data_IF_807514787061
#
_entry.id   IF_807514787061
#
_cell.length_a   1.000
_cell.length_b   1.000
_cell.length_c   1.000
_cell.angle_alpha   90.00
_cell.angle_beta   90.00
_cell.angle_gamma   90.00
#
_symmetry.space_group_name_H-M   'P 1'
#
loop_
_entity.id
_entity.type
_entity.pdbx_description
1 polymer ?
#
# COMPACT_ATOMS: atom_id res chain seq x y z
N UNK A 1 -68.43 22.76 24.11
CA UNK A 1 -67.98 22.15 23.70
C UNK A 1 -66.91 22.02 23.34
N UNK A 2 -66.64 21.56 23.10
CA UNK A 2 -65.99 21.05 23.19
C UNK A 2 -64.62 20.40 22.95
N UNK A 3 -64.47 20.70 22.38
CA UNK A 3 -63.40 19.99 22.19
C UNK A 3 -62.72 19.48 22.06
N UNK A 4 -62.45 19.45 22.17
CA UNK A 4 -61.78 19.05 21.59
C UNK A 4 -60.51 18.26 21.20
N UNK A 5 -60.15 18.42 20.89
CA UNK A 5 -59.24 17.68 20.62
C UNK A 5 -58.08 17.10 20.83
N UNK A 6 -57.94 17.60 20.25
CA UNK A 6 -56.92 16.91 19.96
C UNK A 6 -55.73 16.09 19.73
N UNK A 7 -55.69 15.74 19.82
CA UNK A 7 -54.77 15.89 19.66
C UNK A 7 -53.30 15.06 19.19
N UNK A 8 -53.48 15.06 19.18
CA UNK A 8 -52.16 14.75 18.49
C UNK A 8 -51.57 14.38 18.14
N UNK A 9 -50.56 13.90 18.17
CA UNK A 9 -50.33 13.96 18.03
C UNK A 9 -49.18 12.95 17.69
N UNK A 10 -48.41 13.23 17.74
CA UNK A 10 -47.66 12.79 17.44
C UNK A 10 -46.35 11.94 16.84
N UNK A 11 -46.56 12.16 16.90
CA UNK A 11 -45.46 11.98 17.02
C UNK A 11 -44.48 11.31 16.23
N UNK A 12 -43.88 10.80 15.98
CA UNK A 12 -43.59 10.38 15.47
C UNK A 12 -41.90 10.43 15.10
N UNK A 13 -42.08 9.80 15.51
CA UNK A 13 -41.30 9.59 14.24
C UNK A 13 -40.18 8.96 14.59
N UNK A 14 -39.48 9.00 14.47
CA UNK A 14 -38.96 9.09 14.43
C UNK A 14 -37.73 8.51 14.14
N UNK A 15 -37.34 7.95 13.86
CA UNK A 15 -36.74 7.56 13.64
C UNK A 15 -35.98 7.19 12.95
N UNK A 16 -35.40 7.16 12.58
CA UNK A 16 -34.83 6.03 11.63
C UNK A 16 -33.88 6.41 11.62
N UNK A 17 -33.12 6.44 11.46
CA UNK A 17 -31.69 6.46 11.33
C UNK A 17 -31.14 5.43 11.79
N UNK A 18 -31.00 5.04 11.45
CA UNK A 18 -30.03 4.25 11.75
C UNK A 18 -29.54 3.08 10.97
N UNK A 19 -30.20 2.93 10.02
CA UNK A 19 -29.46 1.69 9.06
C UNK A 19 -28.21 2.69 8.24
N UNK A 20 -27.87 3.36 8.34
CA UNK A 20 -26.65 4.34 7.72
C UNK A 20 -25.80 3.30 8.09
N UNK A 21 -25.75 3.30 9.22
CA UNK A 21 -24.03 3.07 9.39
C UNK A 21 -23.26 1.51 9.37
N UNK A 22 -24.51 0.68 8.95
CA UNK A 22 -23.96 -0.89 8.94
C UNK A 22 -23.73 -0.60 7.36
N UNK A 23 -24.04 0.08 6.33
CA UNK A 23 -23.00 -0.25 5.05
C UNK A 23 -21.63 0.00 5.29
N UNK A 24 -20.86 0.91 5.83
CA UNK A 24 -19.90 1.58 5.89
C UNK A 24 -18.75 0.42 6.16
N UNK A 25 -19.47 -0.56 7.27
CA UNK A 25 -18.45 -1.16 7.98
C UNK A 25 -18.25 -2.45 7.04
N UNK A 26 -19.03 -3.03 6.32
CA UNK A 26 -19.09 -4.02 5.11
C UNK A 26 -17.49 -3.26 3.85
N UNK A 27 -17.76 -1.76 3.63
CA UNK A 27 -16.93 -1.55 2.49
C UNK A 27 -15.36 -1.69 2.99
N UNK A 28 -15.33 -1.36 3.92
CA UNK A 28 -14.17 -1.53 4.63
C UNK A 28 -13.33 -2.72 4.92
N UNK A 29 -13.91 -3.40 5.04
CA UNK A 29 -13.41 -5.31 4.85
C UNK A 29 -12.40 -5.57 3.56
N UNK A 30 -12.60 -4.96 2.95
CA UNK A 30 -12.30 -4.96 1.32
C UNK A 30 -10.91 -3.89 0.89
N UNK A 31 -10.95 -3.19 1.40
CA UNK A 31 -9.75 -2.01 1.22
C UNK A 31 -8.12 -2.67 1.95
N UNK A 32 -6.98 -2.95 0.88
CA UNK A 32 -6.26 -2.68 1.72
C UNK A 32 -5.57 -1.85 2.54
N UNK A 33 -5.20 -2.53 3.92
CA UNK A 33 -4.42 -1.39 5.09
C UNK A 33 -3.12 -1.57 4.74
N UNK A 34 -2.46 -0.70 5.61
CA UNK A 34 -1.08 -0.60 5.53
C UNK A 34 -0.60 -1.58 6.33
N UNK A 35 -0.88 -1.83 7.59
CA UNK A 35 -0.82 -2.87 8.50
C UNK A 35 -0.52 -4.30 7.19
N UNK A 36 -1.46 -4.56 6.27
CA UNK A 36 -1.95 -5.66 5.65
C UNK A 36 -0.74 -5.39 4.60
N UNK A 37 -0.78 -4.27 4.15
CA UNK A 37 0.43 -4.26 2.60
C UNK A 37 2.34 -4.57 3.58
N UNK A 38 2.13 -3.85 4.68
CA UNK A 38 3.77 -4.46 5.44
C UNK A 38 3.95 -5.44 5.81
N UNK A 39 2.71 -6.13 5.87
CA UNK A 39 2.93 -7.82 6.37
C UNK A 39 3.56 -8.49 5.26
N UNK A 40 2.55 -8.26 4.40
CA UNK A 40 3.26 -8.67 2.67
C UNK A 40 4.23 -8.14 1.70
N UNK A 41 4.68 -7.16 2.89
CA UNK A 41 6.23 -6.61 2.34
C UNK A 41 7.25 -7.72 2.86
N UNK A 42 6.91 -8.15 4.14
CA UNK A 42 8.05 -9.02 4.96
C UNK A 42 7.40 -10.74 4.15
N UNK A 43 6.61 -10.70 3.95
CA UNK A 43 6.25 -12.29 3.51
C UNK A 43 6.97 -12.28 2.17
N UNK A 44 7.28 -10.87 1.11
CA UNK A 44 8.06 -11.02 -0.06
C UNK A 44 9.54 -11.06 0.42
N UNK A 45 9.81 -10.12 1.54
CA UNK A 45 11.12 -10.52 2.25
C UNK A 45 12.10 -9.13 2.57
N UNK A 46 10.86 -7.81 2.37
CA UNK A 46 10.95 -6.63 2.69
C UNK A 46 10.67 -6.15 4.01
N UNK A 47 11.20 -4.93 4.43
CA UNK A 47 10.45 -4.06 5.56
C UNK A 47 10.03 -2.81 4.39
N UNK A 48 8.84 -2.21 4.50
CA UNK A 48 8.28 -1.22 3.92
C UNK A 48 7.75 -0.23 4.35
N UNK A 49 7.84 1.06 4.09
CA UNK A 49 7.04 2.29 4.61
C UNK A 49 6.40 2.86 3.63
N UNK A 50 5.51 4.10 3.21
CA UNK A 50 5.20 4.98 2.48
C UNK A 50 6.66 5.88 2.76
N UNK A 51 6.71 6.32 1.43
CA UNK A 51 7.69 7.81 1.20
C UNK A 51 6.90 8.83 1.80
N UNK A 52 7.07 9.44 3.16
CA UNK A 52 6.87 11.25 3.53
C UNK A 52 8.02 11.88 3.00
N UNK A 53 7.72 13.47 3.17
CA UNK A 53 8.10 14.11 2.90
C UNK A 53 9.75 14.51 3.36
N UNK A 54 9.77 13.39 4.79
CA UNK A 54 11.13 13.42 5.31
C UNK A 54 12.50 12.37 4.19
N UNK A 55 11.23 11.49 4.18
CA UNK A 55 12.24 10.26 3.38
C UNK A 55 12.40 11.15 1.57
N UNK A 56 11.28 11.85 1.18
CA UNK A 56 11.49 12.51 0.14
C UNK A 56 12.83 13.22 -0.05
N UNK A 57 12.81 13.98 0.74
CA UNK A 57 14.01 14.94 1.15
C UNK A 57 15.29 14.14 0.92
N UNK A 58 15.43 13.21 1.97
CA UNK A 58 16.36 12.11 2.29
C UNK A 58 16.81 11.65 1.12
N UNK A 59 15.91 10.56 -0.02
CA UNK A 59 16.30 10.26 -0.93
C UNK A 59 16.12 11.37 -2.09
N UNK A 60 16.23 12.59 -2.12
CA UNK A 60 16.11 13.75 -3.07
C UNK A 60 14.90 13.30 -3.86
N UNK A 61 13.84 12.42 -3.80
CA UNK A 61 13.00 12.11 -4.81
C UNK A 61 12.25 13.65 -5.48
N UNK A 62 11.06 13.59 -6.68
CA UNK A 62 10.88 14.54 -6.93
C UNK A 62 9.65 14.79 -6.44
N UNK A 63 8.22 13.97 -5.72
CA UNK A 63 7.38 14.12 -5.11
C UNK A 63 7.88 12.58 -3.89
N UNK A 64 6.38 13.21 -2.91
CA UNK A 64 6.52 12.04 -1.78
C UNK A 64 5.32 10.81 -2.36
N UNK A 65 6.04 9.98 -3.15
CA UNK A 65 5.41 9.11 -3.47
C UNK A 65 5.85 7.96 -3.18
N UNK A 66 5.55 6.27 -3.24
CA UNK A 66 6.43 5.88 -3.61
C UNK A 66 6.23 4.91 -2.43
N UNK A 67 7.22 3.21 -2.30
CA UNK A 67 7.30 2.41 -1.18
C UNK A 67 8.67 2.34 -1.02
N UNK A 68 9.12 2.89 0.35
CA UNK A 68 10.62 3.01 0.87
C UNK A 68 10.98 1.52 1.29
N UNK A 69 12.01 0.96 0.87
CA UNK A 69 12.42 -0.15 1.26
C UNK A 69 13.78 0.26 2.21
N UNK A 70 12.99 -0.37 4.01
CA UNK A 70 14.17 0.13 4.51
C UNK A 70 14.94 -1.01 5.08
N UNK A 71 14.60 -2.74 5.09
CA UNK A 71 14.69 -3.91 5.18
C UNK A 71 14.91 -4.82 4.09
N UNK A 72 15.91 -5.85 3.65
CA UNK A 72 15.61 -6.67 2.91
C UNK A 72 16.26 -8.01 3.99
N UNK A 73 15.24 -8.95 4.17
CA UNK A 73 15.57 -10.27 4.76
C UNK A 73 16.21 -10.74 3.63
N UNK A 74 16.92 -11.75 4.56
CA UNK A 74 17.98 -12.67 3.72
C UNK A 74 17.68 -13.86 3.54
N UNK A 75 17.80 -14.42 2.09
CA UNK A 75 17.29 -15.87 1.72
C UNK A 75 16.24 -15.22 1.48
N UNK A 76 15.14 -14.05 1.33
CA UNK A 76 13.90 -14.17 0.78
C UNK A 76 13.92 -14.01 -0.48
N UNK A 77 13.18 -14.11 -1.07
CA UNK A 77 12.43 -14.07 -2.95
C UNK A 77 13.07 -12.53 -3.01
N UNK A 78 12.88 -11.49 -2.41
CA UNK A 78 13.57 -10.14 -2.47
C UNK A 78 14.93 -9.81 -2.64
N UNK A 79 15.55 -10.76 -1.66
CA UNK A 79 17.14 -11.00 -1.57
C UNK A 79 17.01 -11.48 -2.80
N UNK A 80 17.22 -12.21 -3.07
CA UNK A 80 17.32 -13.06 -4.73
C UNK A 80 17.21 -12.32 -5.74
N UNK A 81 16.34 -11.23 -5.66
CA UNK A 81 15.79 -10.70 -7.10
C UNK A 81 16.70 -9.46 -6.97
N UNK A 82 17.46 -9.12 -5.54
CA UNK A 82 18.54 -8.27 -5.40
C UNK A 82 17.72 -6.65 -5.35
N UNK A 83 16.82 -6.92 -4.74
CA UNK A 83 15.99 -5.51 -3.82
C UNK A 83 16.73 -5.27 -2.90
N UNK A 84 17.18 -3.81 -3.08
CA UNK A 84 17.85 -3.43 -1.91
C UNK A 84 17.69 -2.26 -1.00
N UNK A 85 17.95 -2.12 -0.09
CA UNK A 85 17.81 -0.96 1.13
C UNK A 85 17.66 0.26 0.39
N UNK A 86 17.01 1.34 0.93
CA UNK A 86 16.87 2.74 0.31
C UNK A 86 16.63 2.97 -0.73
N UNK A 87 16.21 1.80 -1.67
CA UNK A 87 15.21 1.66 -3.26
C UNK A 87 13.81 2.17 -2.61
N UNK A 88 13.19 2.88 -3.48
CA UNK A 88 12.10 3.15 -3.80
C UNK A 88 11.25 2.80 -4.80
N UNK A 89 10.10 1.38 -4.08
CA UNK A 89 9.33 0.82 -5.55
C UNK A 89 8.22 1.84 -5.66
N UNK A 90 8.54 1.70 -7.55
CA UNK A 90 7.84 2.12 -8.24
C UNK A 90 6.85 2.00 -9.17
N UNK A 91 7.13 0.46 -9.60
CA UNK A 91 6.12 -0.71 -10.02
C UNK A 91 6.44 -2.20 -9.55
N UNK A 92 4.76 -2.81 -9.65
CA UNK A 92 5.07 -4.16 -9.29
C UNK A 92 4.60 -4.78 -10.66
N UNK A 93 5.08 -5.52 -11.68
CA UNK A 93 4.72 -6.32 -12.44
C UNK A 93 4.08 -5.41 -13.91
N UNK A 94 3.92 -4.15 -13.78
CA UNK A 94 3.94 -3.15 -14.98
C UNK A 94 2.92 -2.38 -13.90
N UNK A 95 2.20 -2.19 -12.80
CA UNK A 95 1.36 -1.77 -12.05
C UNK A 95 1.99 -0.72 -11.55
N UNK A 96 1.79 0.91 -11.41
CA UNK A 96 2.12 1.61 -10.69
C UNK A 96 1.89 1.71 -9.41
N UNK A 97 3.21 1.99 -8.57
CA UNK A 97 3.14 2.09 -7.22
C UNK A 97 3.23 3.55 -6.41
N UNK A 98 1.92 3.99 -6.01
CA UNK A 98 2.47 5.39 -4.80
C UNK A 98 1.91 5.28 -3.63
N UNK A 99 1.32 4.34 -3.26
CA UNK A 99 0.78 4.36 -1.79
C UNK A 99 1.02 2.51 -1.73
N UNK A 100 1.01 2.66 -0.40
CA UNK A 100 1.00 1.53 0.40
C UNK A 100 -0.23 0.92 0.32
N UNK A 101 -1.32 1.34 0.35
CA UNK A 101 -2.21 0.22 -0.50
C UNK A 101 -2.55 -0.06 -1.91
N UNK A 102 -1.20 0.30 -2.62
CA UNK A 102 -1.34 0.19 -4.24
C UNK A 102 0.01 -1.23 -3.98
N UNK A 103 0.74 -1.25 -3.27
CA UNK A 103 2.18 -2.02 -3.25
C UNK A 103 1.24 -3.24 -2.32
N UNK A 104 0.25 -3.31 -1.28
CA UNK A 104 -0.27 -4.12 -0.43
C UNK A 104 -0.69 -5.20 -1.86
N UNK A 105 -1.56 -4.47 -2.87
CA UNK A 105 -2.38 -5.33 -3.62
C UNK A 105 -1.61 -5.80 -4.94
N UNK A 106 -0.89 -4.84 -5.13
CA UNK A 106 -0.04 -5.31 -6.21
C UNK A 106 1.12 -6.60 -5.77
N UNK A 107 2.04 -6.23 -4.93
CA UNK A 107 2.27 -7.48 -4.28
C UNK A 107 1.45 -8.79 -3.89
N UNK A 108 0.66 -8.55 -3.40
CA UNK A 108 -0.26 -9.93 -3.10
C UNK A 108 -0.82 -10.63 -4.39
N UNK A 109 -1.10 -9.68 -5.25
CA UNK A 109 -1.16 -10.57 -6.54
C UNK A 109 -0.31 -11.12 -7.61
N UNK A 110 0.80 -10.23 -7.19
CA UNK A 110 2.49 -10.93 -7.95
C UNK A 110 2.78 -11.95 -7.40
N UNK A 111 2.46 -12.45 -5.88
CA UNK A 111 3.33 -13.21 -5.12
C UNK A 111 2.75 -14.46 -5.66
N UNK A 112 1.32 -14.42 -6.20
CA UNK A 112 0.63 -15.81 -6.50
C UNK A 112 1.10 -16.30 -7.51
N UNK A 113 2.44 -15.77 -8.60
CA UNK A 113 2.08 -15.71 -9.59
C UNK A 113 3.70 -16.39 -9.98
N UNK A 114 4.48 -16.99 -10.48
CA UNK A 114 5.68 -17.56 -10.68
C UNK A 114 6.52 -16.39 -10.64
N UNK A 115 6.45 -15.90 -11.67
CA UNK A 115 7.47 -14.78 -12.02
C UNK A 115 7.16 -13.07 -12.25
N UNK A 116 7.49 -12.45 -11.64
CA UNK A 116 7.13 -11.08 -11.67
C UNK A 116 8.21 -10.01 -12.12
N UNK A 117 7.58 -8.36 -12.28
CA UNK A 117 8.95 -8.04 -12.10
C UNK A 117 8.85 -6.70 -11.49
N UNK A 118 9.46 -6.22 -10.31
CA UNK A 118 9.51 -5.04 -9.73
C UNK A 118 10.58 -3.47 -9.88
N UNK A 119 10.32 -2.96 -10.25
CA UNK A 119 10.44 -1.70 -10.75
C UNK A 119 11.09 -0.74 -9.52
N UNK A 120 11.85 -0.36 -9.48
CA UNK A 120 12.81 0.37 -8.09
C UNK A 120 13.69 1.25 -8.57
N UNK A 121 13.59 2.88 -8.00
CA UNK A 121 14.30 3.67 -7.50
C UNK A 121 15.28 3.70 -7.11
N UNK A 122 16.49 3.59 -7.68
CA UNK A 122 17.67 3.07 -6.50
C UNK A 122 19.18 4.64 -6.81
N UNK A 123 19.48 4.92 -5.50
CA UNK A 123 20.40 5.78 -5.40
C UNK A 123 21.68 5.50 -6.23
N UNK A 124 22.09 5.94 -6.67
CA UNK A 124 23.39 5.80 -7.54
C UNK A 124 24.64 5.42 -6.45
N UNK A 125 25.53 4.70 -6.84
CA UNK A 125 26.47 4.27 -5.72
C UNK A 125 27.50 5.50 -5.47
N UNK A 126 27.90 5.22 -4.41
CA UNK A 126 28.79 6.76 -4.43
C UNK A 126 30.36 6.40 -5.21
N UNK A 127 30.45 7.46 -5.80
CA UNK A 127 30.92 8.18 -6.87
C UNK A 127 30.55 7.84 -8.53
N UNK A 128 29.35 7.29 -8.99
CA UNK A 128 28.14 7.32 -9.96
C UNK A 128 27.83 8.82 -10.02
N UNK A 129 28.29 9.62 -11.46
CA UNK A 129 27.84 11.15 -11.30
C UNK A 129 26.55 11.06 -12.13
N UNK A 130 26.07 9.63 -12.50
CA UNK A 130 24.55 9.89 -13.22
C UNK A 130 23.31 10.19 -11.93
N UNK A 131 23.68 9.73 -10.49
CA UNK A 131 23.07 9.81 -9.48
C UNK A 131 21.50 8.81 -9.81
N UNK A 132 20.50 9.40 -9.13
CA UNK A 132 19.63 8.10 -9.17
C UNK A 132 18.97 7.83 -10.47
N UNK A 133 18.45 6.08 -10.65
CA UNK A 133 18.33 5.12 -11.71
C UNK A 133 17.00 4.59 -11.26
N UNK A 134 16.43 4.06 -12.47
CA UNK A 134 15.32 2.85 -12.12
C UNK A 134 15.87 1.59 -12.71
N UNK A 135 15.86 0.69 -11.59
CA UNK A 135 16.21 -0.87 -12.26
C UNK A 135 14.77 -1.29 -11.89
N UNK A 136 15.18 -2.61 -12.72
CA UNK A 136 14.19 -3.19 -12.67
C UNK A 136 15.01 -4.88 -12.65
N UNK A 137 14.02 -5.39 -11.12
CA UNK A 137 14.27 -6.50 -10.69
C UNK A 137 13.31 -7.85 -11.16
N UNK A 138 13.75 -9.00 -11.32
CA UNK A 138 13.71 -10.63 -11.79
C UNK A 138 13.01 -11.07 -10.74
N UNK A 139 11.81 -11.41 -10.23
CA UNK A 139 11.53 -12.01 -8.93
C UNK A 139 10.89 -13.17 -9.70
N UNK A 140 11.72 -14.56 -9.43
CA UNK A 140 11.57 -15.75 -9.29
C UNK A 140 10.88 -16.50 -8.93
N UNK A 141 10.11 -17.62 -8.89
CA UNK A 141 9.14 -19.00 -8.76
C UNK A 141 9.89 -19.15 -7.14
N UNK A 142 8.43 -18.98 -6.46
CA UNK A 142 8.95 -19.39 -4.90
C UNK A 142 9.56 -21.18 -4.94
N UNK A 143 10.79 -21.08 -4.23
CA UNK A 143 11.46 -21.96 -4.15
C UNK A 143 10.88 -22.90 -2.73
N UNK A 144 10.68 -23.77 -2.82
CA UNK A 144 10.49 -24.95 -1.62
C UNK A 144 11.78 -25.62 -1.16
#
# INVERSE_FOLDING_TARGET
>A
MIGTGVLGVALLSLFLFAGAEVTQAAGQSDAMTEEEAVRLGEEFGIAVGAVDEDIQKELKLQQPQGVAVFEVIGSSRADYAGIKVRSVIKEIDKQEIRTMADFGRAIKKAMKECNFTVGTYEPADPGDPVGWGVNFHFVGCKRD
#
